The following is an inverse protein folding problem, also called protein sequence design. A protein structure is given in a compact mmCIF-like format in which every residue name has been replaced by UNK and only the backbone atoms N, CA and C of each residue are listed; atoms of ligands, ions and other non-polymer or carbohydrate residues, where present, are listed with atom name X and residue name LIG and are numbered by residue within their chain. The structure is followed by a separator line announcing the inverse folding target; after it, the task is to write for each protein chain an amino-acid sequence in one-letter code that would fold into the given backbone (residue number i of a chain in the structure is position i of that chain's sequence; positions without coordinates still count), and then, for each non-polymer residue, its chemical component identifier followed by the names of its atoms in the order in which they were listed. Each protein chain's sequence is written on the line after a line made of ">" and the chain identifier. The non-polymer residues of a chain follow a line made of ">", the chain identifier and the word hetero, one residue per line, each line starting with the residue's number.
data_IF_992954430858
#
_entry.id   IF_992954430858
#
_cell.length_a   1.000
_cell.length_b   1.000
_cell.length_c   1.000
_cell.angle_alpha   90.00
_cell.angle_beta   90.00
_cell.angle_gamma   90.00
#
_symmetry.space_group_name_H-M   'P 1'
#
loop_
_entity.id
_entity.type
_entity.pdbx_description
1 polymer ?
#
# COMPACT_ATOMS: atom_id res chain seq x y z
N UNK A 1 11.26 10.51 25.89
CA UNK A 1 12.28 11.04 25.30
C UNK A 1 11.47 12.46 24.96
N UNK A 2 10.87 12.82 24.37
CA UNK A 2 10.43 14.08 23.58
C UNK A 2 9.83 14.51 24.96
N UNK A 3 8.78 14.12 25.28
CA UNK A 3 7.96 14.57 26.83
C UNK A 3 9.11 14.68 27.93
N UNK A 4 10.18 14.56 28.19
CA UNK A 4 11.11 14.65 29.31
C UNK A 4 11.56 15.68 29.22
N UNK A 5 11.86 16.23 27.66
CA UNK A 5 12.87 17.49 27.30
C UNK A 5 11.65 18.56 27.08
N UNK A 6 10.62 18.63 27.07
CA UNK A 6 9.49 19.48 27.29
C UNK A 6 9.89 20.25 28.77
N UNK A 7 9.00 19.01 29.71
CA UNK A 7 8.97 19.40 30.86
C UNK A 7 9.86 20.22 31.86
N UNK A 8 11.29 19.52 31.17
CA UNK A 8 12.93 20.55 31.64
C UNK A 8 12.60 22.11 30.85
N UNK A 9 12.50 21.89 29.78
CA UNK A 9 12.49 23.27 29.15
C UNK A 9 11.14 24.38 29.90
N UNK A 10 10.01 23.60 30.60
CA UNK A 10 9.03 24.41 31.26
C UNK A 10 9.58 25.36 32.18
N UNK A 11 10.63 24.05 33.02
CA UNK A 11 10.93 24.07 34.09
C UNK A 11 12.13 25.27 34.29
N UNK A 12 12.71 25.13 33.53
CA UNK A 12 13.63 26.33 33.00
C UNK A 12 13.26 27.97 32.78
N UNK A 13 12.16 27.60 31.86
CA UNK A 13 11.69 29.04 31.46
C UNK A 13 11.10 29.52 32.78
N UNK A 14 9.99 28.44 33.56
CA UNK A 14 9.58 29.13 35.38
C UNK A 14 10.92 30.21 36.13
N UNK A 15 11.66 29.62 35.61
CA UNK A 15 13.27 29.96 36.71
C UNK A 15 13.64 31.19 36.58
N UNK A 16 13.68 31.50 35.01
CA UNK A 16 14.33 32.51 34.26
C UNK A 16 12.94 33.34 34.67
N UNK A 17 11.71 33.50 34.66
CA UNK A 17 10.23 34.32 34.94
C UNK A 17 10.47 34.66 36.12
N UNK A 18 10.61 34.02 37.22
CA UNK A 18 11.11 34.13 38.41
C UNK A 18 11.98 35.49 39.20
N UNK A 19 13.07 35.26 38.22
CA UNK A 19 13.93 36.23 38.53
C UNK A 19 14.16 37.66 38.04
N UNK A 20 12.63 37.79 36.73
CA UNK A 20 12.44 38.94 36.12
C UNK A 20 11.70 39.63 35.79
N UNK A 21 10.85 40.36 37.40
CA UNK A 21 9.85 40.38 37.94
C UNK A 21 9.03 41.38 36.75
N UNK A 22 9.81 42.07 35.96
CA UNK A 22 9.54 43.29 35.34
C UNK A 22 8.32 42.15 33.83
N UNK A 23 8.70 41.13 33.65
CA UNK A 23 8.66 40.64 32.69
C UNK A 23 7.65 39.98 32.66
N UNK A 24 7.02 39.10 34.13
CA UNK A 24 6.36 38.02 34.49
C UNK A 24 5.12 37.97 33.71
N UNK A 25 4.71 38.89 34.25
CA UNK A 25 3.13 39.00 33.50
C UNK A 25 2.88 39.03 32.27
N UNK A 26 3.78 39.74 31.49
CA UNK A 26 3.97 39.61 30.07
C UNK A 26 3.93 38.13 29.14
N UNK A 27 5.06 37.41 29.89
CA UNK A 27 5.25 36.05 29.72
C UNK A 27 4.69 35.22 30.11
N UNK A 28 3.78 35.39 31.62
CA UNK A 28 2.89 34.15 32.05
C UNK A 28 1.44 34.52 30.85
N UNK A 29 1.13 35.28 30.47
CA UNK A 29 0.37 35.44 29.45
C UNK A 29 0.60 34.98 28.64
N UNK A 30 1.91 34.99 27.64
CA UNK A 30 2.38 34.83 26.37
C UNK A 30 2.51 32.88 26.49
N UNK A 31 2.81 32.56 27.86
CA UNK A 31 2.52 30.82 27.97
C UNK A 31 1.31 30.52 28.10
N UNK A 32 0.67 31.43 28.62
CA UNK A 32 -0.62 30.63 28.60
C UNK A 32 -1.64 30.40 27.46
N UNK A 33 -1.37 31.88 26.04
CA UNK A 33 -2.03 31.90 24.87
C UNK A 33 -1.08 30.68 24.04
N UNK A 34 0.02 30.26 24.32
CA UNK A 34 0.98 29.37 23.44
C UNK A 34 0.71 28.25 23.90
N UNK A 35 0.31 27.73 25.34
CA UNK A 35 -0.26 26.75 25.79
C UNK A 35 -1.88 26.37 25.80
N UNK A 36 -2.67 27.58 25.48
CA UNK A 36 -3.96 27.09 24.91
C UNK A 36 -4.18 26.86 23.39
N UNK A 37 -3.22 27.72 22.98
CA UNK A 37 -3.22 27.28 21.34
C UNK A 37 -2.73 26.26 21.11
N UNK A 38 -1.52 25.34 21.78
CA UNK A 38 -1.08 23.55 22.10
C UNK A 38 -2.44 23.24 22.47
N UNK A 39 -3.09 23.25 23.28
CA UNK A 39 -3.87 22.14 23.38
C UNK A 39 -4.96 22.26 22.47
N UNK A 40 -5.46 23.60 21.90
CA UNK A 40 -6.32 23.69 20.59
C UNK A 40 -5.66 22.89 19.68
N UNK A 41 -4.59 23.16 19.22
CA UNK A 41 -3.93 21.99 18.26
C UNK A 41 -3.72 20.19 18.75
N UNK A 42 -4.03 20.29 19.86
CA UNK A 42 -4.18 18.75 20.19
C UNK A 42 -6.07 18.25 20.15
N UNK A 43 -6.49 19.01 20.14
CA UNK A 43 -8.19 18.92 20.35
C UNK A 43 -8.75 18.62 18.74
N UNK A 44 -7.77 19.62 17.93
CA UNK A 44 -8.06 19.62 16.53
C UNK A 44 -7.42 18.22 16.09
N UNK A 45 -6.86 17.47 16.79
CA UNK A 45 -5.60 16.09 15.70
C UNK A 45 -7.35 14.87 15.84
N UNK A 46 -8.59 14.82 16.19
CA UNK A 46 -9.85 14.07 16.33
C UNK A 46 -10.41 14.68 14.93
N UNK A 47 -10.75 15.40 14.89
CA UNK A 47 -11.63 16.01 13.49
C UNK A 47 -11.24 15.06 12.42
N UNK A 48 -11.55 14.21 11.76
CA UNK A 48 -11.58 13.32 10.29
C UNK A 48 -11.43 14.57 9.38
N UNK A 49 -12.85 15.63 8.88
CA UNK A 49 -12.95 16.61 8.05
C UNK A 49 -11.65 17.40 8.33
N UNK A 50 -11.45 18.12 9.75
CA UNK A 50 -10.16 18.75 10.16
C UNK A 50 -8.90 19.00 8.79
N UNK A 51 -8.38 16.81 9.66
CA UNK A 51 -7.37 16.52 8.95
C UNK A 51 -7.48 16.24 7.23
N UNK A 52 -8.55 15.62 6.91
CA UNK A 52 -8.92 15.76 4.58
C UNK A 52 -8.49 17.44 4.68
N UNK A 53 -8.92 18.33 4.79
CA UNK A 53 -8.89 19.65 4.66
C UNK A 53 -7.32 20.02 4.87
N UNK A 54 -6.78 19.92 6.11
CA UNK A 54 -5.49 20.35 5.92
C UNK A 54 -4.02 19.92 5.30
N UNK A 55 -4.74 18.26 5.07
CA UNK A 55 -3.70 17.27 4.43
C UNK A 55 -3.92 17.89 2.44
N UNK A 56 -5.23 18.12 1.98
CA UNK A 56 -5.62 18.86 1.04
C UNK A 56 -4.80 20.17 0.51
N UNK A 57 -4.84 21.04 1.80
CA UNK A 57 -4.00 22.58 1.46
C UNK A 57 -2.51 21.84 1.88
N UNK A 58 -2.00 20.88 2.43
CA UNK A 58 -0.85 20.85 2.14
C UNK A 58 -0.02 20.24 0.85
N UNK A 59 -0.86 19.91 0.49
CA UNK A 59 -0.41 18.79 -0.50
C UNK A 59 -0.46 20.07 -1.65
N UNK A 60 -2.18 21.14 -2.01
CA UNK A 60 -1.97 22.32 -2.90
C UNK A 60 -0.61 22.87 -2.87
N UNK A 61 -0.56 23.49 -1.29
CA UNK A 61 0.85 24.44 -1.19
C UNK A 61 2.69 23.75 -1.74
N UNK A 62 2.10 22.63 -0.73
CA UNK A 62 3.88 21.96 -0.70
C UNK A 62 3.87 21.18 -2.14
N UNK A 63 3.00 20.72 -2.76
CA UNK A 63 3.26 19.67 -3.94
C UNK A 63 2.87 20.64 -5.67
N UNK A 64 1.47 20.62 -5.35
CA UNK A 64 0.78 21.21 -6.38
C UNK A 64 1.24 22.69 -7.47
N UNK A 65 1.18 23.99 -6.63
CA UNK A 65 1.81 25.20 -6.92
C UNK A 65 2.94 24.94 -6.88
N UNK A 66 4.04 23.89 -6.62
CA UNK A 66 5.32 24.06 -6.18
C UNK A 66 5.75 23.58 -8.01
N UNK A 67 5.09 22.33 -8.73
CA UNK A 67 5.32 22.09 -9.29
C UNK A 67 4.20 22.58 -10.80
N UNK A 68 3.97 23.32 -11.12
CA UNK A 68 3.14 24.15 -12.27
C UNK A 68 3.03 23.35 -13.49
N UNK A 69 4.29 22.84 -14.10
CA UNK A 69 4.45 22.39 -14.90
C UNK A 69 3.99 21.13 -15.34
N UNK A 70 4.22 20.24 -13.75
CA UNK A 70 3.85 18.51 -13.93
C UNK A 70 2.32 18.62 -14.03
N UNK A 71 1.71 19.49 -13.34
CA UNK A 71 0.29 19.37 -12.76
C UNK A 71 -0.46 20.00 -14.26
N UNK A 72 -0.22 21.27 -15.12
CA UNK A 72 -0.66 21.34 -16.21
C UNK A 72 -0.30 20.33 -17.23
N UNK A 73 0.92 19.73 -17.26
CA UNK A 73 0.72 18.56 -18.98
C UNK A 73 0.21 17.30 -17.73
N UNK A 74 0.13 16.72 -16.54
CA UNK A 74 -0.99 15.72 -16.35
C UNK A 74 -2.43 16.41 -16.59
N UNK A 75 -3.04 17.25 -16.42
CA UNK A 75 -4.64 17.92 -16.46
C UNK A 75 -4.81 17.10 -17.51
N UNK A 76 -3.59 17.36 -18.73
CA UNK A 76 -4.30 16.82 -19.87
C UNK A 76 -4.29 15.64 -20.31
N UNK A 77 -3.95 14.74 -19.54
CA UNK A 77 -3.44 13.50 -19.77
C UNK A 77 -2.66 12.62 -18.85
N UNK A 78 -2.88 10.99 -18.65
CA UNK A 78 -2.23 10.56 -18.14
C UNK A 78 -1.52 9.08 -18.86
N UNK A 79 -0.01 9.30 -18.66
CA UNK A 79 0.56 7.85 -19.42
C UNK A 79 1.63 7.14 -18.67
N UNK A 80 1.29 6.65 -18.01
CA UNK A 80 2.13 5.66 -16.82
C UNK A 80 2.38 4.61 -17.12
N UNK A 81 3.78 4.46 -16.52
CA UNK A 81 4.76 3.42 -17.12
C UNK A 81 4.36 1.78 -16.35
N UNK A 82 3.61 2.22 -15.00
CA UNK A 82 3.59 0.71 -14.37
C UNK A 82 1.91 0.55 -14.40
N UNK A 83 1.58 -0.65 -13.92
CA UNK A 83 0.35 -1.15 -13.12
C UNK A 83 0.74 -1.51 -12.06
N UNK A 84 0.34 -1.48 -10.81
CA UNK A 84 1.03 -1.55 -9.91
C UNK A 84 -0.31 -2.11 -8.74
N UNK A 85 -0.47 -3.63 -8.73
CA UNK A 85 -0.93 -4.07 -7.58
C UNK A 85 -0.40 -3.69 -6.27
N UNK A 86 -0.89 -2.96 -5.26
CA UNK A 86 -0.43 -3.53 -3.68
C UNK A 86 -1.69 -3.35 -3.03
N UNK A 87 -1.25 -3.93 -1.62
CA UNK A 87 -2.57 -4.37 -0.86
C UNK A 87 -3.25 -3.09 0.27
N UNK A 88 -4.58 -2.85 0.29
CA UNK A 88 -5.14 -2.03 1.23
C UNK A 88 -4.60 -1.35 1.99
N UNK A 89 -3.65 -2.18 2.65
CA UNK A 89 -3.37 -2.02 4.08
C UNK A 89 -2.92 -0.27 4.33
N UNK A 90 -2.78 0.48 5.35
CA UNK A 90 -2.27 1.61 5.13
C UNK A 90 -0.77 2.00 5.68
N UNK A 91 -0.04 0.83 5.97
CA UNK A 91 1.43 1.06 6.11
C UNK A 91 2.19 1.13 4.67
N UNK A 92 1.59 0.58 3.69
CA UNK A 92 2.58 -0.30 2.14
C UNK A 92 1.79 0.78 1.18
N UNK A 93 1.41 1.90 0.97
CA UNK A 93 1.04 2.93 0.25
C UNK A 93 2.22 3.02 -0.82
N UNK A 94 1.98 2.30 -2.15
CA UNK A 94 2.91 2.34 -3.07
C UNK A 94 3.38 3.18 -3.41
N UNK A 95 2.79 4.81 -3.62
CA UNK A 95 3.63 6.18 -4.10
C UNK A 95 4.66 5.89 -2.89
N UNK A 96 4.33 5.72 -1.45
CA UNK A 96 5.19 6.27 -0.69
C UNK A 96 6.43 5.48 -0.55
N UNK A 97 6.26 4.13 -0.42
CA UNK A 97 7.21 3.29 -0.41
C UNK A 97 8.13 2.94 -1.94
N UNK A 98 8.07 3.34 -3.18
CA UNK A 98 8.49 3.38 -4.19
C UNK A 98 8.61 5.00 -4.73
N UNK A 99 8.44 5.82 -4.25
CA UNK A 99 8.22 7.01 -4.10
C UNK A 99 7.82 7.62 -5.43
N UNK A 100 6.92 7.11 -6.42
CA UNK A 100 5.90 7.08 -7.61
C UNK A 100 5.82 8.52 -7.62
N UNK A 101 5.89 9.55 -8.47
CA UNK A 101 5.37 11.20 -8.77
C UNK A 101 4.35 10.88 -9.35
N UNK A 102 2.98 11.64 -9.13
CA UNK A 102 1.99 11.63 -9.91
C UNK A 102 1.86 11.11 -11.39
N UNK A 103 1.40 10.48 -12.08
CA UNK A 103 1.25 10.04 -13.49
C UNK A 103 2.36 8.86 -14.07
N UNK A 104 3.10 8.37 -12.66
CA UNK A 104 4.11 7.89 -13.24
C UNK A 104 3.82 5.65 -13.13
N UNK A 105 2.57 5.90 -12.41
CA UNK A 105 2.13 4.43 -12.08
C UNK A 105 0.03 4.49 -12.19
N UNK A 106 -0.78 4.01 -12.47
CA UNK A 106 -1.77 3.26 -12.52
C UNK A 106 -2.01 2.56 -11.09
N UNK A 107 -2.34 2.75 -9.84
CA UNK A 107 -2.75 1.70 -8.88
C UNK A 107 -4.24 0.83 -8.92
N UNK A 108 -3.74 -0.18 -8.60
CA UNK A 108 -5.33 -0.83 -7.97
C UNK A 108 -4.53 -1.23 -6.62
N UNK A 109 -5.43 -0.88 -5.80
CA UNK A 109 -5.57 -1.80 -4.17
C UNK A 109 -6.82 -1.85 -3.69
N UNK A 110 -6.47 -3.62 -3.02
CA UNK A 110 -7.58 -4.35 -2.64
C UNK A 110 -6.46 -5.13 -1.24
N UNK A 111 -7.26 -6.45 -0.79
CA UNK A 111 -7.03 -6.99 0.34
C UNK A 111 -5.97 -8.02 -0.47
N UNK A 112 -4.86 -8.54 0.25
CA UNK A 112 -3.83 -9.03 0.18
C UNK A 112 -3.34 -8.77 -1.53
N UNK A 113 -3.77 -7.14 -2.24
CA UNK A 113 -2.74 -7.26 -3.54
C UNK A 113 -3.07 -8.16 -4.61
N UNK A 114 -4.28 -9.17 -4.52
CA UNK A 114 -4.12 -10.34 -5.09
C UNK A 114 -4.92 -9.99 -6.93
N UNK A 115 -4.57 -10.73 -7.92
CA UNK A 115 -5.36 -10.76 -9.11
C UNK A 115 -5.60 -11.80 -9.36
N UNK A 116 -7.30 -11.58 -9.50
CA UNK A 116 -7.94 -12.85 -9.93
C UNK A 116 -7.86 -13.46 -11.14
N UNK A 117 -8.24 -14.50 -11.62
CA UNK A 117 -7.87 -15.24 -12.74
C UNK A 117 -9.43 -14.21 -13.97
N UNK A 118 -8.92 -14.76 -15.45
CA UNK A 118 -9.75 -13.80 -15.72
C UNK A 118 -11.24 -14.36 -15.90
N UNK A 119 -12.10 -13.01 -15.07
CA UNK A 119 -13.56 -13.85 -15.12
C UNK A 119 -14.36 -12.45 -15.10
N UNK A 120 -15.56 -12.30 -16.34
CA UNK A 120 -15.55 -11.30 -16.83
C UNK A 120 -17.07 -10.85 -15.34
N UNK A 121 -17.92 -11.50 -15.10
CA UNK A 121 -18.57 -12.30 -14.39
C UNK A 121 -18.43 -11.86 -12.42
N UNK A 122 -17.14 -12.63 -12.23
CA UNK A 122 -16.85 -12.24 -10.54
C UNK A 122 -15.98 -11.05 -10.50
N UNK A 123 -15.03 -10.47 -11.83
CA UNK A 123 -14.00 -10.25 -11.17
C UNK A 123 -13.65 -9.06 -12.02
N UNK A 124 -14.76 -8.57 -12.53
CA UNK A 124 -15.03 -7.33 -13.51
C UNK A 124 -14.60 -6.05 -12.99
N UNK A 125 -13.73 -5.83 -11.80
CA UNK A 125 -13.26 -4.45 -11.04
C UNK A 125 -11.64 -4.79 -11.38
N UNK A 126 -11.17 -6.02 -10.67
CA UNK A 126 -9.52 -5.99 -11.47
C UNK A 126 -9.58 -6.22 -12.94
N UNK A 127 -10.56 -6.96 -13.72
CA UNK A 127 -10.34 -7.37 -15.14
C UNK A 127 -10.26 -5.97 -15.78
N UNK A 128 -11.30 -4.83 -15.42
CA UNK A 128 -11.50 -3.76 -16.21
C UNK A 128 -10.02 -2.91 -16.09
N UNK A 129 -9.37 -2.72 -14.51
CA UNK A 129 -8.61 -2.35 -14.19
C UNK A 129 -7.29 -2.70 -15.18
N UNK A 130 -6.95 -3.91 -15.28
CA UNK A 130 -5.72 -4.63 -16.22
C UNK A 130 -6.09 -4.43 -17.64
N UNK A 131 -7.27 -4.62 -18.04
CA UNK A 131 -7.76 -3.86 -19.28
C UNK A 131 -7.05 -2.92 -19.64
N UNK A 132 -8.05 -1.83 -18.93
CA UNK A 132 -7.70 -0.35 -19.24
C UNK A 132 -5.90 0.32 -19.43
N UNK A 133 -5.26 -0.39 -18.11
CA UNK A 133 -3.95 -0.08 -18.20
C UNK A 133 -2.72 -0.46 -19.08
N UNK A 134 -3.12 -2.06 -20.04
CA UNK A 134 -2.65 -2.47 -20.67
C UNK A 134 -3.18 -2.32 -22.45
N UNK A 135 -4.34 -2.43 -22.38
CA UNK A 135 -4.79 -1.78 -23.54
C UNK A 135 -5.14 -0.59 -23.83
N UNK A 136 -5.10 0.47 -23.05
CA UNK A 136 -5.44 1.94 -23.43
C UNK A 136 -4.65 3.14 -23.00
N UNK A 137 -4.06 2.89 -21.68
CA UNK A 137 -2.77 3.35 -21.54
C UNK A 137 -1.29 2.96 -21.74
N UNK A 138 -1.17 1.55 -22.06
CA UNK A 138 -0.01 1.10 -22.45
C UNK A 138 1.07 1.04 -21.55
N UNK A 139 0.59 0.62 -20.88
CA UNK A 139 1.66 0.49 -19.51
C UNK A 139 2.89 -0.50 -19.96
N UNK A 140 3.95 -0.21 -19.37
CA UNK A 140 5.29 -1.28 -20.13
C UNK A 140 5.40 -2.21 -18.55
N UNK A 141 4.92 -1.99 -17.62
CA UNK A 141 5.29 -2.91 -16.48
C UNK A 141 4.01 -2.85 -15.59
N UNK A 142 3.65 -4.13 -15.24
CA UNK A 142 2.45 -5.22 -14.19
C UNK A 142 3.79 -5.21 -12.84
N UNK A 143 3.72 -4.87 -11.62
CA UNK A 143 4.33 -5.22 -10.88
C UNK A 143 3.02 -5.10 -9.69
N UNK A 144 3.06 -6.87 -9.10
CA UNK A 144 2.40 -7.22 -7.93
C UNK A 144 3.24 -7.37 -6.84
N UNK A 145 2.75 -6.18 -5.50
CA UNK A 145 3.50 -6.05 -4.47
C UNK A 145 3.17 -6.75 -3.30
N UNK A 146 3.72 -7.85 -2.90
CA UNK A 146 3.21 -8.53 -1.53
C UNK A 146 3.82 -7.85 -0.41
N UNK A 147 3.60 -7.96 0.96
CA UNK A 147 4.09 -7.70 2.20
C UNK A 147 4.47 -8.02 3.41
N UNK A 148 4.83 -7.85 4.22
CA UNK A 148 5.04 -8.55 5.55
C UNK A 148 3.84 -8.55 6.44
N UNK A 149 3.73 -9.68 7.60
CA UNK A 149 2.35 -9.27 8.01
C UNK A 149 1.15 -8.68 7.45
N UNK A 150 0.47 -9.26 6.52
CA UNK A 150 -0.63 -8.83 5.98
C UNK A 150 -1.75 -9.69 6.26
N UNK A 151 -2.48 -8.91 6.84
CA UNK A 151 -3.72 -9.41 7.42
C UNK A 151 -4.67 -10.30 6.55
N UNK A 152 -4.74 -10.16 5.15
CA UNK A 152 -5.29 -10.87 4.01
C UNK A 152 -4.83 -12.06 4.08
N UNK A 153 -3.41 -12.69 3.91
CA UNK A 153 -2.72 -13.42 3.52
C UNK A 153 -2.65 -14.50 4.97
N UNK A 154 -2.83 -13.75 6.25
CA UNK A 154 -2.56 -14.62 7.50
C UNK A 154 -4.41 -14.83 7.75
N UNK A 155 -5.62 -13.91 7.17
CA UNK A 155 -7.07 -14.74 7.02
C UNK A 155 -7.08 -15.91 5.90
N UNK A 156 -5.90 -15.35 4.62
CA UNK A 156 -6.36 -16.89 3.94
C UNK A 156 -5.61 -18.28 4.67
N UNK A 157 -4.54 -18.16 5.48
CA UNK A 157 -3.39 -18.97 5.85
C UNK A 157 -4.74 -19.77 7.37
N UNK A 158 -5.27 -18.82 7.83
CA UNK A 158 -6.71 -19.49 8.62
C UNK A 158 -7.27 -20.23 8.40
N UNK A 159 -7.79 -20.33 6.70
CA UNK A 159 -8.92 -21.22 6.41
C UNK A 159 -8.97 -22.72 6.72
N UNK A 160 -9.56 -23.22 7.04
CA UNK A 160 -9.78 -24.76 7.55
C UNK A 160 -9.97 -25.27 5.75
N UNK A 161 -9.76 -26.76 5.62
CA UNK A 161 -9.86 -27.08 4.34
C UNK A 161 -10.95 -27.45 4.26
N UNK A 162 -11.82 -27.88 5.91
CA UNK A 162 -13.13 -28.76 5.72
C UNK A 162 -14.11 -27.49 6.07
N UNK A 163 -14.17 -26.29 6.34
CA UNK A 163 -14.58 -25.25 6.91
C UNK A 163 -16.01 -25.42 6.15
N UNK A 164 -16.59 -25.40 7.39
CA UNK A 164 -18.56 -24.80 7.07
C UNK A 164 -18.40 -23.19 6.65
N UNK A 165 -19.58 -23.33 6.25
CA UNK A 165 -20.14 -21.76 5.30
C UNK A 165 -19.38 -21.14 5.78
N UNK A 166 -18.66 -19.58 5.64
CA UNK A 166 -17.49 -18.58 5.28
C UNK A 166 -18.24 -17.82 6.69
N UNK A 167 -17.24 -17.90 7.57
CA UNK A 167 -17.61 -16.92 8.95
C UNK A 167 -17.47 -14.93 8.67
N UNK A 168 -17.05 -15.46 6.80
CA UNK A 168 -17.26 -13.85 6.65
C UNK A 168 -17.99 -13.39 5.17
N UNK A 169 -18.66 -12.64 5.07
CA UNK A 169 -19.94 -12.25 4.22
C UNK A 169 -18.75 -12.16 2.50
N UNK A 170 -17.42 -11.95 2.70
CA UNK A 170 -16.49 -11.62 1.31
C UNK A 170 -14.98 -12.30 1.12
N UNK A 171 -14.88 -12.03 2.85
CA UNK A 171 -13.09 -11.95 2.96
C UNK A 171 -12.68 -13.40 2.73
N UNK A 172 -13.10 -14.28 3.07
CA UNK A 172 -13.12 -15.50 2.83
C UNK A 172 -12.65 -16.06 0.88
N UNK A 173 -13.96 -15.69 0.40
CA UNK A 173 -14.22 -16.10 -0.64
C UNK A 173 -12.94 -15.27 -1.65
N UNK A 174 -12.54 -14.07 -1.35
CA UNK A 174 -11.98 -13.17 -1.91
C UNK A 174 -10.50 -13.53 -2.19
N UNK A 175 -9.92 -13.85 -0.47
CA UNK A 175 -8.77 -14.62 -0.31
C UNK A 175 -8.31 -16.08 -1.14
N UNK A 176 -9.50 -16.59 -0.94
CA UNK A 176 -9.69 -17.79 -1.84
C UNK A 176 -8.98 -18.07 -3.29
N UNK A 177 -8.53 -16.61 -4.23
CA UNK A 177 -7.80 -16.29 -4.94
C UNK A 177 -6.42 -17.38 -4.96
N UNK A 178 -5.56 -16.91 -3.73
CA UNK A 178 -4.56 -17.51 -3.34
C UNK A 178 -4.60 -18.46 -2.24
N UNK A 179 -5.85 -19.37 -2.75
CA UNK A 179 -5.70 -20.80 -2.07
C UNK A 179 -4.41 -22.03 -2.55
N UNK A 180 -3.99 -21.36 -4.09
CA UNK A 180 -2.99 -22.71 -4.46
C UNK A 180 -1.63 -22.27 -3.70
N UNK A 181 -1.09 -21.02 -3.52
CA UNK A 181 -0.22 -20.49 -2.56
C UNK A 181 -0.27 -20.93 -1.49
N UNK A 182 -1.69 -20.51 -0.13
CA UNK A 182 -1.44 -21.46 0.43
C UNK A 182 -1.40 -23.33 0.90
N UNK A 183 -1.97 -23.98 0.12
CA UNK A 183 -1.57 -25.31 -0.41
C UNK A 183 -0.52 -25.58 -0.59
N UNK A 184 0.48 -24.99 -1.35
CA UNK A 184 1.71 -24.98 -1.42
C UNK A 184 2.42 -24.89 -0.43
N UNK A 185 2.43 -24.20 0.35
CA UNK A 185 3.35 -23.58 1.40
C UNK A 185 2.82 -24.62 2.46
N UNK A 186 1.76 -25.21 2.81
CA UNK A 186 1.27 -25.79 3.80
C UNK A 186 1.72 -26.93 3.78
N UNK A 187 1.70 -27.58 2.00
CA UNK A 187 2.07 -28.88 1.63
C UNK A 187 3.96 -28.79 2.31
N UNK A 188 4.71 -27.80 1.69
CA UNK A 188 5.91 -28.15 1.27
C UNK A 188 7.01 -27.44 2.62
N UNK A 189 6.06 -27.18 3.99
CA UNK A 189 6.97 -26.06 4.54
C UNK A 189 5.88 -26.57 6.21
N UNK A 190 5.42 -28.00 6.24
CA UNK A 190 5.04 -28.22 7.36
C UNK A 190 5.34 -28.04 8.84
N UNK A 191 6.83 -27.72 8.38
CA UNK A 191 7.34 -28.08 9.44
C UNK A 191 8.23 -26.33 10.06
N UNK A 192 7.65 -25.54 9.44
CA UNK A 192 7.83 -24.21 9.92
C UNK A 192 6.64 -23.32 10.57
N UNK A 193 6.81 -22.45 11.93
CA UNK A 193 6.26 -21.94 12.45
C UNK A 193 4.83 -21.56 11.78
N UNK A 194 4.32 -20.79 12.44
CA UNK A 194 2.92 -20.32 11.64
C UNK A 194 3.12 -18.97 10.58
N UNK A 195 3.74 -17.92 11.70
CA UNK A 195 4.06 -16.78 11.24
C UNK A 195 5.24 -17.08 9.61
N UNK A 196 6.00 -18.19 9.94
CA UNK A 196 7.20 -17.86 8.82
C UNK A 196 6.26 -18.44 7.46
N UNK A 197 5.55 -19.47 7.70
CA UNK A 197 4.54 -19.90 6.59
C UNK A 197 3.62 -18.60 5.97
N UNK A 198 2.87 -18.26 6.85
CA UNK A 198 2.62 -16.67 6.60
C UNK A 198 3.60 -15.71 5.85
N UNK A 199 4.68 -16.24 6.10
CA UNK A 199 5.75 -14.83 5.26
C UNK A 199 6.25 -15.34 4.12
N UNK A 200 6.23 -16.52 3.80
CA UNK A 200 6.07 -17.45 2.79
C UNK A 200 5.03 -17.63 1.77
N UNK A 201 3.68 -17.46 2.15
CA UNK A 201 2.38 -17.27 1.40
C UNK A 201 2.40 -16.16 0.79
N UNK A 202 2.71 -15.29 2.00
CA UNK A 202 3.13 -13.54 1.29
C UNK A 202 3.36 -13.44 -0.37
N UNK A 203 5.02 -14.20 -0.33
CA UNK A 203 5.91 -14.11 -1.83
C UNK A 203 4.93 -15.18 -2.78
N UNK A 204 4.39 -16.37 -2.06
CA UNK A 204 3.98 -17.32 -3.33
C UNK A 204 2.20 -16.79 -3.89
N UNK A 205 1.46 -16.14 -3.28
CA UNK A 205 0.29 -15.60 -3.31
C UNK A 205 0.65 -14.21 -4.27
N UNK A 206 1.44 -14.10 -4.52
CA UNK A 206 2.28 -12.74 -5.12
C UNK A 206 2.29 -13.53 -6.91
N UNK A 207 3.33 -14.74 -6.53
CA UNK A 207 3.28 -15.71 -7.68
C UNK A 207 2.44 -16.23 -8.68
N UNK A 208 1.46 -16.54 -7.33
CA UNK A 208 -0.56 -16.75 -7.84
C UNK A 208 -0.87 -16.23 -9.17
N UNK A 209 -0.52 -14.89 -7.95
CA UNK A 209 -1.56 -13.72 -8.74
C UNK A 209 -0.73 -12.99 -10.69
N UNK A 210 0.61 -13.93 -10.30
CA UNK A 210 1.64 -13.08 -11.34
C UNK A 210 1.10 -14.38 -12.64
N UNK A 211 0.70 -15.44 -12.16
CA UNK A 211 0.48 -16.56 -12.99
C UNK A 211 -1.19 -15.88 -13.83
N UNK A 212 -1.94 -15.84 -12.62
CA UNK A 212 -3.11 -15.18 -13.01
C UNK A 212 -3.43 -14.23 -13.90
N UNK A 213 -2.38 -13.30 -14.32
CA UNK A 213 -2.49 -12.16 -15.16
C UNK A 213 -1.79 -12.63 -16.39
N UNK A 214 -1.60 -13.88 -16.67
CA UNK A 214 -1.30 -15.04 -17.85
C UNK A 214 -2.44 -15.43 -18.53
N UNK A 215 -3.91 -15.27 -17.55
CA UNK A 215 -5.27 -15.97 -17.90
C UNK A 215 -5.78 -14.38 -18.86
N UNK A 216 -5.34 -13.19 -18.68
CA UNK A 216 -5.58 -12.02 -19.82
C UNK A 216 -5.42 -12.42 -21.20
N UNK A 217 -6.37 -12.13 -22.09
CA UNK A 217 -5.79 -12.56 -23.07
C UNK A 217 -4.74 -11.59 -23.85
N UNK A 218 -5.13 -10.16 -23.59
CA UNK A 218 -3.77 -8.74 -23.53
C UNK A 218 -3.21 -8.94 -23.24
N UNK A 219 -3.13 -9.53 -22.00
CA UNK A 219 -1.73 -9.04 -20.88
C UNK A 219 -1.06 -10.07 -21.73
N UNK A 220 -1.42 -11.74 -21.59
CA UNK A 220 -0.42 -12.88 -22.95
C UNK A 220 -0.03 -11.72 -23.78
N UNK A 221 -0.72 -11.56 -24.94
CA UNK A 221 -0.38 -11.10 -26.14
C UNK A 221 0.67 -9.52 -25.71
N UNK A 222 0.45 -9.12 -25.08
CA UNK A 222 1.17 -7.58 -25.03
C UNK A 222 3.62 -8.74 -24.01
N UNK A 223 2.71 -9.31 -23.35
CA UNK A 223 4.40 -10.12 -22.87
C UNK A 223 5.11 -10.66 -24.20
N UNK A 224 4.15 -11.83 -24.60
CA UNK A 224 4.42 -12.46 -26.01
C UNK A 224 5.54 -11.23 -26.87
N UNK A 225 4.53 -9.86 -27.04
CA UNK A 225 5.04 -8.74 -27.77
C UNK A 225 6.11 -8.43 -27.54
N UNK A 226 6.84 -8.61 -26.11
CA UNK A 226 7.52 -7.70 -25.23
C UNK A 226 7.46 -6.43 -25.53
N UNK A 227 6.28 -6.02 -24.97
CA UNK A 227 5.81 -4.51 -24.83
C UNK A 227 5.36 -4.48 -23.45
N UNK A 228 5.22 -5.98 -22.61
CA UNK A 228 5.03 -5.64 -21.00
C UNK A 228 5.41 -7.02 -20.40
N UNK A 229 6.26 -6.38 -19.39
CA UNK A 229 6.77 -6.97 -18.54
C UNK A 229 6.10 -7.41 -17.20
N UNK A 230 6.04 -8.53 -17.06
CA UNK A 230 5.16 -8.57 -15.46
C UNK A 230 6.18 -9.03 -13.62
N UNK A 231 6.06 -8.31 -12.89
CA UNK A 231 7.13 -8.67 -11.85
C UNK A 231 6.34 -8.57 -10.28
N UNK A 232 6.96 -9.50 -10.06
CA UNK A 232 6.61 -10.13 -8.17
C UNK A 232 7.55 -8.58 -7.39
N UNK A 233 6.84 -8.54 -6.33
CA UNK A 233 7.79 -7.91 -5.66
C UNK A 233 7.03 -8.31 -3.66
N UNK A 234 8.47 -7.93 -2.80
CA UNK A 234 7.62 -8.18 -1.63
C UNK A 234 8.65 -7.10 -0.75
N UNK A 235 7.57 -6.24 -0.43
CA UNK A 235 7.87 -5.34 0.95
C UNK A 235 8.14 -5.57 2.27
N UNK A 236 9.13 -5.69 2.93
CA UNK A 236 9.36 -6.06 4.33
C UNK A 236 9.61 -4.75 5.16
N UNK A 237 8.44 -4.36 5.45
CA UNK A 237 8.07 -2.91 6.64
C UNK A 237 8.81 -3.32 7.70
N UNK A 238 8.96 -4.50 8.18
CA UNK A 238 9.93 -4.41 9.27
C UNK A 238 11.09 -4.69 9.33
N UNK A 239 11.54 -5.09 8.14
CA UNK A 239 12.97 -5.20 8.21
C UNK A 239 13.35 -3.88 7.65
N UNK A 240 12.63 -3.25 6.74
CA UNK A 240 12.79 -2.24 5.68
C UNK A 240 13.22 -2.68 4.36
N UNK A 241 13.37 -3.59 4.22
CA UNK A 241 13.87 -4.37 2.68
C UNK A 241 12.88 -4.59 1.60
N UNK A 242 13.11 -4.40 0.44
CA UNK A 242 12.38 -4.58 -0.70
C UNK A 242 12.60 -5.78 -2.23
N UNK A 243 12.06 -6.48 -1.46
CA UNK A 243 12.71 -7.83 -2.74
C UNK A 243 11.86 -7.91 -4.30
N UNK A 244 12.50 -7.62 -5.56
CA UNK A 244 11.92 -7.92 -7.09
C UNK A 244 12.46 -9.10 -7.59
N UNK A 245 11.41 -9.52 -8.51
CA UNK A 245 12.02 -10.69 -9.48
C UNK A 245 10.73 -10.47 -10.31
N UNK A 246 11.20 -11.02 -11.42
CA UNK A 246 10.35 -10.46 -12.99
C UNK A 246 9.95 -12.36 -13.62
N UNK A 247 8.67 -12.39 -13.62
CA UNK A 247 8.11 -13.26 -14.24
C UNK A 247 8.85 -13.85 -15.67
N UNK A 248 9.81 -14.94 -15.62
CA UNK A 248 10.03 -15.42 -17.25
C UNK A 248 9.48 -16.59 -17.45
N UNK A 249 8.69 -15.53 -18.77
CA UNK A 249 7.67 -16.26 -19.45
C UNK A 249 7.93 -17.53 -20.50
N UNK A 250 9.75 -17.01 -20.53
CA UNK A 250 9.66 -18.50 -21.64
C UNK A 250 10.36 -20.01 -20.77
N UNK A 251 10.31 -19.58 -19.73
CA UNK A 251 10.66 -20.90 -18.96
C UNK A 251 9.70 -20.68 -17.77
N UNK A 252 8.48 -20.54 -17.44
CA UNK A 252 7.68 -21.13 -16.89
C UNK A 252 6.74 -21.82 -17.57
N UNK A 253 6.39 -23.05 -17.51
CA UNK A 253 5.58 -24.02 -18.16
C UNK A 253 4.29 -23.31 -18.44
N UNK A 254 3.98 -23.79 -19.31
CA UNK A 254 2.23 -23.58 -19.77
C UNK A 254 1.39 -23.96 -18.91
N UNK A 255 1.68 -24.78 -18.02
CA UNK A 255 1.35 -25.55 -16.86
C UNK A 255 0.31 -24.84 -15.55
N UNK A 256 -1.13 -24.68 -15.89
CA UNK A 256 -2.11 -24.35 -15.24
C UNK A 256 -2.75 -23.31 -15.54
N UNK A 257 -3.42 -23.61 -17.07
CA UNK A 257 -4.68 -22.80 -17.42
C UNK A 257 -5.64 -23.58 -17.80
N UNK A 258 -5.55 -24.93 -17.77
CA UNK A 258 -6.96 -25.64 -18.45
C UNK A 258 -7.75 -25.73 -16.98
#
# INVERSE_FOLDING_TARGET
>A
MATESYEAAIKGLNDLLSKKTDLGNVAAEKIKVLTQELKELDSSNNDAVERIKSGFTHFKTEKYLKNDALFSDLAKGQSPKFLVFACSDSRVCPSHILNFQPGEAFVVRNIANMVPPFDQKRHSGVGAAVEYAVVHLKVENIVVIGHSCCGGIKGLMSIEDDAAPTQSDFIENWVKIGAPARNKIKEENQDLSYDDQCNKCEKEAVNVSLGNLLSYPFVRAAVVKNTLAIRGAHYNFVKGTFDLWELDFKTTPAYAFS
#
